data_IF_115469089591
#
_entry.id   IF_115469089591
#
_cell.length_a   1.000
_cell.length_b   1.000
_cell.length_c   1.000
_cell.angle_alpha   90.00
_cell.angle_beta   90.00
_cell.angle_gamma   90.00
#
_symmetry.space_group_name_H-M   'P 1'
#
loop_
_entity.id
_entity.type
_entity.pdbx_description
1 polymer ?
#
# COMPACT_ATOMS: atom_id res chain seq x y z
N UNK A 1 -0.80 30.69 -8.68
CA UNK A 1 0.35 30.54 -8.12
C UNK A 1 0.48 29.03 -7.50
N UNK A 2 0.93 27.98 -7.64
CA UNK A 2 0.45 26.86 -6.95
C UNK A 2 1.48 26.69 -5.80
N UNK A 3 0.99 26.76 -4.44
CA UNK A 3 2.21 26.85 -3.54
C UNK A 3 2.22 25.04 -2.89
N UNK A 4 3.28 25.18 -2.48
CA UNK A 4 3.95 23.75 -1.93
C UNK A 4 2.98 23.09 -1.65
N UNK A 5 1.99 23.32 -0.58
CA UNK A 5 1.08 22.82 0.09
C UNK A 5 0.13 21.85 -1.02
N UNK A 6 -0.28 22.65 -2.17
CA UNK A 6 -1.04 21.95 -3.50
C UNK A 6 -0.38 21.06 -3.93
N UNK A 7 1.23 20.73 -3.93
CA UNK A 7 1.99 19.64 -4.70
C UNK A 7 1.61 18.63 -3.26
N UNK A 8 1.90 18.62 -2.22
CA UNK A 8 2.07 17.73 -1.20
C UNK A 8 0.54 17.30 -0.57
N UNK A 9 0.16 17.92 -1.22
CA UNK A 9 -1.58 17.41 -1.42
C UNK A 9 -1.94 16.12 -2.54
N UNK A 10 -1.06 16.10 -3.05
CA UNK A 10 -1.68 15.00 -4.82
C UNK A 10 -2.07 13.79 -4.24
N UNK A 11 -3.03 13.58 -4.58
CA UNK A 11 -3.43 12.07 -4.36
C UNK A 11 -3.28 11.23 -5.13
N UNK A 12 -3.19 9.70 -4.90
CA UNK A 12 -3.08 8.72 -5.68
C UNK A 12 -3.85 7.44 -5.32
N UNK A 13 -4.48 6.70 -6.00
CA UNK A 13 -5.15 5.83 -5.94
C UNK A 13 -5.47 4.65 -6.43
N UNK A 14 -5.35 3.35 -6.34
CA UNK A 14 -5.20 2.55 -7.42
C UNK A 14 -5.58 1.11 -6.75
N UNK A 15 -6.33 0.09 -7.06
CA UNK A 15 -7.10 -1.22 -6.51
C UNK A 15 -6.27 -2.15 -6.85
N UNK A 16 -6.09 -3.16 -5.80
CA UNK A 16 -5.31 -3.94 -5.59
C UNK A 16 -5.60 -5.52 -5.57
N UNK A 17 -5.35 -6.22 -6.01
CA UNK A 17 -5.55 -8.07 -5.11
C UNK A 17 -4.60 -8.86 -5.00
N UNK A 18 -4.64 -8.99 -4.09
CA UNK A 18 -3.98 -10.02 -3.17
C UNK A 18 -3.89 -11.55 -4.05
N UNK A 19 -2.56 -11.87 -4.64
CA UNK A 19 -2.61 -13.05 -5.30
C UNK A 19 -2.07 -14.08 -4.93
N UNK A 20 -1.28 -13.85 -3.63
CA UNK A 20 -0.13 -15.19 -3.10
C UNK A 20 -1.17 -15.46 -2.37
N UNK A 21 -1.05 -16.97 -2.38
CA UNK A 21 -1.92 -18.20 -1.63
C UNK A 21 -2.32 -17.73 -0.25
N UNK A 22 -0.89 -17.55 0.30
CA UNK A 22 -0.64 -17.27 1.92
C UNK A 22 -1.30 -15.72 2.43
N UNK A 23 -2.08 -15.20 1.83
CA UNK A 23 -2.32 -13.79 1.77
C UNK A 23 -1.26 -12.68 2.06
N UNK A 24 -1.45 -11.69 2.43
CA UNK A 24 -0.40 -11.05 3.07
C UNK A 24 0.37 -10.88 4.32
N UNK A 25 0.76 -12.60 4.61
CA UNK A 25 1.31 -12.45 5.67
C UNK A 25 2.45 -11.83 6.63
N UNK A 26 3.14 -12.53 7.39
CA UNK A 26 4.11 -11.34 7.81
C UNK A 26 5.54 -10.67 6.88
N UNK A 27 5.71 -12.21 6.47
CA UNK A 27 7.02 -11.99 6.21
C UNK A 27 6.49 -10.42 4.93
N UNK A 28 5.52 -11.06 3.49
CA UNK A 28 5.45 -9.78 2.80
C UNK A 28 4.91 -8.87 3.09
N UNK A 29 4.31 -8.76 4.46
CA UNK A 29 3.66 -7.75 4.85
C UNK A 29 4.70 -6.80 5.38
N UNK A 30 5.88 -7.41 6.31
CA UNK A 30 7.16 -6.99 6.58
C UNK A 30 7.76 -6.17 5.27
N UNK A 31 7.97 -6.26 4.45
CA UNK A 31 8.61 -5.99 2.96
C UNK A 31 7.30 -5.22 2.20
N UNK A 32 6.34 -5.08 2.41
CA UNK A 32 5.87 -4.24 1.80
C UNK A 32 5.82 -2.76 2.86
N UNK A 33 5.27 -2.87 3.86
CA UNK A 33 5.78 -1.81 5.32
C UNK A 33 6.58 -1.08 4.60
N UNK A 34 8.26 -1.80 5.02
CA UNK A 34 9.17 -1.21 4.94
C UNK A 34 9.67 -0.48 3.49
N UNK A 35 9.00 -0.98 2.71
CA UNK A 35 8.92 -0.52 1.25
C UNK A 35 8.14 0.90 1.09
N UNK A 36 6.67 0.98 1.83
CA UNK A 36 6.16 2.02 1.92
C UNK A 36 6.60 3.51 2.78
N UNK A 37 7.09 2.97 3.54
CA UNK A 37 8.09 3.69 4.23
C UNK A 37 9.12 4.87 3.52
N UNK A 38 9.59 3.86 2.83
CA UNK A 38 10.64 4.43 1.84
C UNK A 38 9.96 5.88 0.77
N UNK A 39 8.98 5.98 1.10
CA UNK A 39 8.52 7.07 -0.08
C UNK A 39 8.03 8.26 1.44
N UNK A 40 7.94 9.70 0.53
CA UNK A 40 8.00 10.68 1.73
C UNK A 40 6.28 11.19 1.73
N UNK A 41 5.09 10.21 0.97
CA UNK A 41 3.60 10.31 0.98
C UNK A 41 3.25 9.61 2.08
N UNK A 42 2.59 9.60 2.46
CA UNK A 42 1.58 8.52 3.29
C UNK A 42 1.13 7.90 2.48
N UNK A 43 1.06 6.49 3.32
CA UNK A 43 0.23 5.93 2.18
C UNK A 43 -0.51 4.71 3.32
N UNK A 44 -1.75 4.18 2.71
CA UNK A 44 -2.93 3.83 3.59
C UNK A 44 -3.12 2.16 2.48
N UNK A 45 -3.73 1.04 3.31
CA UNK A 45 -4.33 0.02 2.64
C UNK A 45 -5.79 0.60 2.77
N UNK A 46 -6.99 0.72 1.97
CA UNK A 46 -8.26 0.77 2.52
C UNK A 46 -8.90 -0.32 1.97
N UNK A 47 -9.53 -0.90 2.88
CA UNK A 47 -10.28 -1.62 2.76
C UNK A 47 -11.73 -1.77 3.15
N UNK A 48 -13.04 -1.94 2.35
CA UNK A 48 -14.69 -2.19 3.56
C UNK A 48 -14.57 -0.58 4.17
N UNK A 49 -13.99 0.38 3.44
CA UNK A 49 -14.35 1.58 4.22
C UNK A 49 -13.01 1.86 5.54
N UNK A 50 -12.18 0.90 5.64
CA UNK A 50 -11.22 1.04 6.50
C UNK A 50 -10.01 1.76 6.42
N UNK A 51 -9.32 2.06 6.79
CA UNK A 51 -8.37 2.68 6.05
C UNK A 51 -6.98 2.04 7.53
N UNK A 52 -5.87 1.72 6.51
CA UNK A 52 -5.19 0.71 7.58
C UNK A 52 -3.22 1.12 7.09
N UNK A 53 -2.42 1.72 7.76
CA UNK A 53 -1.32 2.18 7.12
C UNK A 53 -0.26 1.28 6.70
N UNK A 54 0.05 1.85 5.47
CA UNK A 54 0.97 1.16 4.58
C UNK A 54 2.49 0.71 5.22
N UNK A 55 2.58 1.87 5.68
CA UNK A 55 4.14 1.89 7.04
C UNK A 55 3.54 0.90 8.21
N UNK A 56 3.21 0.71 8.60
CA UNK A 56 2.52 -0.52 9.74
C UNK A 56 2.45 -1.77 9.53
N UNK A 57 3.56 -2.79 10.34
CA UNK A 57 3.17 -4.08 9.75
C UNK A 57 1.91 -4.21 10.73
N UNK A 58 1.76 -4.27 11.74
CA UNK A 58 0.69 -4.00 12.64
C UNK A 58 -0.69 -4.16 11.78
N UNK A 59 -0.75 -2.77 11.68
CA UNK A 59 -2.05 -2.28 10.88
C UNK A 59 -2.36 -3.60 9.77
N UNK A 60 -1.07 -3.13 8.65
CA UNK A 60 -1.20 -4.31 7.40
C UNK A 60 -1.70 -5.62 8.20
N UNK A 61 -1.28 -6.44 9.03
CA UNK A 61 -2.20 -7.79 9.23
C UNK A 61 -3.63 -7.48 9.65
N UNK A 62 -3.79 -6.28 10.37
CA UNK A 62 -5.28 -6.60 10.68
C UNK A 62 -5.98 -5.96 9.62
N UNK A 63 -5.62 -5.42 8.65
CA UNK A 63 -6.34 -5.84 7.28
C UNK A 63 -7.09 -6.97 6.76
N UNK A 64 -6.18 -8.08 6.85
CA UNK A 64 -6.80 -9.30 7.00
C UNK A 64 -7.15 -10.04 5.31
N UNK A 65 -5.57 -9.02 4.21
CA UNK A 65 -6.30 -9.36 3.24
C UNK A 65 -5.17 -10.87 2.74
N UNK A 66 -6.20 -11.54 2.81
CA UNK A 66 -6.20 -13.12 2.36
C UNK A 66 -5.94 -13.22 0.69
N UNK A 67 -6.16 -13.92 0.32
CA UNK A 67 -6.14 -14.46 -1.15
C UNK A 67 -7.01 -14.19 -1.62
N UNK A 68 -7.08 -13.26 -2.74
CA UNK A 68 -8.21 -12.58 -3.94
C UNK A 68 -8.64 -11.61 -2.97
N UNK A 69 -8.37 -10.87 -1.96
CA UNK A 69 -8.89 -9.93 -1.23
C UNK A 69 -8.47 -8.60 -1.69
N UNK A 70 -9.31 -7.73 -2.10
CA UNK A 70 -8.95 -6.71 -2.52
C UNK A 70 -8.98 -4.85 -1.48
N UNK A 71 -8.46 -4.46 -2.07
CA UNK A 71 -8.17 -3.08 -1.19
C UNK A 71 -7.74 -2.03 -2.05
N UNK A 72 -7.79 -0.70 -1.71
CA UNK A 72 -7.34 -0.17 -2.30
C UNK A 72 -6.44 0.62 -1.95
N UNK A 73 -5.24 1.11 -2.67
CA UNK A 73 -3.84 1.34 -1.96
C UNK A 73 -3.50 3.18 -2.27
N UNK A 74 -3.73 3.89 -1.40
CA UNK A 74 -3.95 4.95 -1.26
C UNK A 74 -2.99 5.83 -1.08
N UNK A 75 -2.22 6.74 -1.29
CA UNK A 75 -0.94 7.85 -0.81
C UNK A 75 -1.81 9.12 -1.12
N UNK A 76 -0.74 9.82 -0.14
CA UNK A 76 -0.80 11.39 -0.47
C UNK A 76 0.64 12.04 0.03
N UNK A 77 0.81 12.72 -1.22
CA UNK A 77 2.22 13.39 -0.72
C UNK A 77 2.95 13.59 -2.22
N UNK A 78 3.92 14.34 -2.09
CA UNK A 78 4.54 14.68 -2.94
C UNK A 78 4.82 13.26 -4.04
N UNK A 79 5.35 12.42 -3.82
CA UNK A 79 5.20 11.23 -4.87
C UNK A 79 4.47 9.88 -4.81
N UNK A 80 3.11 11.02 -4.09
CA UNK A 80 1.85 9.60 -4.12
C UNK A 80 1.45 8.82 -5.78
N UNK A 81 1.92 9.40 -6.53
CA UNK A 81 1.77 8.24 -7.71
C UNK A 81 2.84 7.28 -7.92
N UNK A 82 4.07 7.84 -7.60
CA UNK A 82 5.22 6.86 -7.88
C UNK A 82 5.18 5.82 -6.59
N UNK A 83 4.75 6.19 -5.14
CA UNK A 83 4.43 5.27 -4.49
C UNK A 83 3.49 3.86 -4.71
N UNK A 84 2.27 4.69 -4.83
CA UNK A 84 1.27 3.66 -5.42
C UNK A 84 1.22 2.76 -6.76
N UNK A 85 2.30 3.42 -7.86
CA UNK A 85 2.48 2.24 -8.92
C UNK A 85 3.76 1.39 -8.09
N UNK A 86 4.54 1.71 -7.38
CA UNK A 86 5.48 0.90 -7.08
C UNK A 86 4.99 -0.11 -6.00
N UNK A 87 4.34 0.12 -5.35
CA UNK A 87 3.36 -0.74 -4.13
C UNK A 87 2.70 -1.36 -4.65
N UNK A 88 1.72 -1.65 -5.65
CA UNK A 88 1.48 -2.42 -6.35
C UNK A 88 1.76 -3.50 -7.28
N UNK A 89 2.88 -2.94 -7.55
CA UNK A 89 3.67 -3.93 -8.80
C UNK A 89 4.27 -5.05 -7.16
N UNK A 90 4.65 -4.54 -6.15
CA UNK A 90 5.25 -5.42 -5.45
C UNK A 90 4.20 -6.26 -4.87
N UNK A 91 3.31 -5.32 -4.36
CA UNK A 91 1.88 -6.37 -4.07
C UNK A 91 1.84 -7.39 -5.02
N UNK A 92 2.13 -7.36 -6.57
CA UNK A 92 1.80 -8.44 -7.76
C UNK A 92 2.90 -9.31 -7.71
N UNK A 93 4.28 -8.87 -7.20
CA UNK A 93 5.39 -9.91 -7.27
C UNK A 93 5.60 -10.61 -6.21
N UNK A 94 4.73 -10.74 -5.33
CA UNK A 94 4.92 -11.78 -3.80
C UNK A 94 4.26 -12.85 -4.41
N UNK A 95 4.97 -13.83 -4.44
CA UNK A 95 4.41 -15.46 -4.45
C UNK A 95 5.40 -16.43 -2.91
N UNK A 96 3.99 -17.01 -2.80
CA UNK A 96 4.42 -18.12 -1.67
C UNK A 96 5.11 -19.09 -2.37
N UNK A 97 6.41 -19.37 -1.81
CA UNK A 97 7.29 -20.78 -1.65
C UNK A 97 7.70 -20.80 -3.08
N UNK A 98 8.43 -19.55 -3.00
CA UNK A 98 9.23 -18.93 -3.75
C UNK A 98 10.68 -18.39 -3.13
#
# INVERSE_FOLDING_TARGET
>A
MKSKAAEDATVARREVTIVNELGLHARPAAEFARRARAFRSEVWLVREGKRFSAASLIEILRANLDQGATATLEAKGRDAEAAVEKLSRLLESFKDGK
#
